data_IF_651711269305
#
_entry.id   IF_651711269305
#
_cell.length_a   1.000
_cell.length_b   1.000
_cell.length_c   1.000
_cell.angle_alpha   90.00
_cell.angle_beta   90.00
_cell.angle_gamma   90.00
#
_symmetry.space_group_name_H-M   'P 1'
#
loop_
_entity.id
_entity.type
_entity.pdbx_description
1 polymer ?
#
# COMPACT_ATOMS: atom_id res chain seq x y z
N UNK A 1 -25.35 47.55 34.18
CA UNK A 1 -25.20 46.56 34.70
C UNK A 1 -26.07 45.33 33.48
N UNK A 2 -26.95 46.21 33.19
CA UNK A 2 -27.70 45.42 31.87
C UNK A 2 -27.25 44.67 30.82
N UNK A 3 -26.15 45.31 30.27
CA UNK A 3 -25.30 44.80 29.02
C UNK A 3 -24.35 43.65 29.13
N UNK A 4 -23.74 43.74 29.58
CA UNK A 4 -23.01 42.32 30.74
C UNK A 4 -23.80 41.36 30.49
N UNK A 5 -25.04 40.56 30.99
CA UNK A 5 -25.85 39.97 31.49
C UNK A 5 -26.66 39.52 30.52
N UNK A 6 -26.69 40.62 29.53
CA UNK A 6 -27.33 40.01 27.93
C UNK A 6 -26.28 39.50 27.12
N UNK A 7 -24.85 39.46 27.69
CA UNK A 7 -23.98 39.26 26.47
C UNK A 7 -23.78 37.81 27.08
N UNK A 8 -23.30 37.67 28.38
CA UNK A 8 -23.43 36.51 28.89
C UNK A 8 -24.63 35.21 28.30
N UNK A 9 -25.76 35.56 27.89
CA UNK A 9 -26.78 34.92 27.90
C UNK A 9 -26.61 34.18 25.97
N UNK A 10 -26.49 35.48 25.46
CA UNK A 10 -25.99 35.15 24.45
C UNK A 10 -25.00 34.55 23.70
N UNK A 11 -23.58 34.38 24.87
CA UNK A 11 -22.89 33.55 24.64
C UNK A 11 -22.89 32.35 24.95
N UNK A 12 -24.04 32.35 25.89
CA UNK A 12 -24.56 30.65 26.20
C UNK A 12 -25.58 30.21 24.83
N UNK A 13 -26.25 31.14 24.44
CA UNK A 13 -27.14 30.92 23.87
C UNK A 13 -26.95 30.50 22.15
N UNK A 14 -25.40 30.66 21.92
CA UNK A 14 -24.77 30.70 20.72
C UNK A 14 -23.95 29.70 20.49
N UNK A 15 -23.61 28.93 21.83
CA UNK A 15 -22.26 28.25 22.18
C UNK A 15 -20.86 28.08 21.15
N UNK A 16 -20.13 27.35 22.46
CA UNK A 16 -18.50 27.76 21.88
C UNK A 16 -17.78 27.61 20.45
N UNK A 17 -18.48 26.96 20.12
CA UNK A 17 -18.28 26.95 18.33
C UNK A 17 -18.30 27.91 17.60
N UNK A 18 -18.98 29.24 17.96
CA UNK A 18 -19.91 29.86 17.27
C UNK A 18 -19.89 31.76 17.85
N UNK A 19 -19.34 31.65 18.74
CA UNK A 19 -19.35 33.04 19.60
C UNK A 19 -18.33 32.55 21.00
N UNK A 20 -17.14 32.67 21.04
CA UNK A 20 -16.46 32.95 22.46
C UNK A 20 -16.35 34.03 22.69
N UNK A 21 -15.57 33.87 24.07
CA UNK A 21 -15.42 35.28 25.06
C UNK A 21 -14.13 35.93 24.42
N UNK A 22 -13.15 35.49 23.62
CA UNK A 22 -12.39 36.56 23.19
C UNK A 22 -12.77 36.92 21.89
N UNK A 23 -13.82 37.32 20.97
CA UNK A 23 -14.52 38.06 20.31
C UNK A 23 -15.19 38.86 21.02
N UNK A 24 -15.29 38.70 22.26
CA UNK A 24 -16.38 39.68 23.17
C UNK A 24 -14.92 40.56 23.95
N UNK A 25 -14.13 40.18 24.21
CA UNK A 25 -12.88 40.73 25.12
C UNK A 25 -12.43 41.80 24.76
N UNK A 26 -12.33 42.45 23.01
CA UNK A 26 -12.00 43.86 22.48
C UNK A 26 -13.32 44.89 22.97
N UNK A 27 -14.33 44.50 23.07
CA UNK A 27 -15.49 45.44 22.86
C UNK A 27 -15.99 45.73 24.66
N UNK A 28 -15.18 45.37 25.60
CA UNK A 28 -15.49 46.20 26.77
C UNK A 28 -14.69 46.95 27.41
N UNK A 29 -15.51 47.68 28.20
CA UNK A 29 -15.31 48.87 28.73
C UNK A 29 -14.66 48.67 30.43
N UNK A 30 -13.46 49.54 30.71
CA UNK A 30 -13.43 49.16 32.29
C UNK A 30 -12.63 48.17 32.92
N UNK A 31 -11.75 47.99 33.38
CA UNK A 31 -11.35 46.69 34.11
C UNK A 31 -12.35 46.59 35.05
N UNK A 32 -13.31 47.06 35.92
CA UNK A 32 -14.26 46.98 36.90
C UNK A 32 -15.75 45.99 36.69
N UNK A 33 -15.28 45.89 35.44
CA UNK A 33 -16.82 45.16 34.75
C UNK A 33 -16.14 43.10 34.03
N UNK A 34 -14.94 43.24 34.40
CA UNK A 34 -13.54 41.97 34.53
C UNK A 34 -14.45 40.65 35.22
N UNK A 35 -14.89 40.98 36.56
CA UNK A 35 -15.35 40.01 37.60
C UNK A 35 -16.33 39.21 36.86
N UNK A 36 -17.50 39.65 36.45
CA UNK A 36 -18.59 39.12 35.58
C UNK A 36 -18.18 37.89 34.77
N UNK A 37 -16.93 38.09 33.97
CA UNK A 37 -16.71 37.22 33.24
C UNK A 37 -15.80 36.54 33.84
N UNK A 38 -15.32 36.37 34.85
CA UNK A 38 -14.04 35.78 35.48
C UNK A 38 -14.24 34.24 35.30
N UNK A 39 -15.46 33.48 35.37
CA UNK A 39 -15.39 32.36 34.98
C UNK A 39 -15.58 31.35 33.84
N UNK A 40 -16.35 32.36 32.94
CA UNK A 40 -16.36 32.45 31.87
C UNK A 40 -14.61 32.38 31.16
N UNK A 41 -14.05 33.44 31.67
CA UNK A 41 -12.36 33.43 31.14
C UNK A 41 -11.25 32.00 31.59
N UNK A 42 -11.90 31.87 32.81
CA UNK A 42 -11.34 30.57 33.37
C UNK A 42 -11.94 28.86 32.67
N UNK A 43 -13.17 28.86 32.41
CA UNK A 43 -13.12 28.37 31.67
C UNK A 43 -12.76 28.08 30.20
N UNK A 44 -12.86 29.08 29.50
CA UNK A 44 -11.80 28.87 27.77
C UNK A 44 -10.19 28.87 28.43
N UNK A 45 -9.41 29.36 29.90
CA UNK A 45 -8.29 28.82 29.87
C UNK A 45 -8.25 27.42 29.80
N UNK A 46 -8.81 27.16 30.86
CA UNK A 46 -9.41 25.34 31.00
C UNK A 46 -8.93 24.25 29.81
N UNK A 47 -10.24 25.17 29.21
CA UNK A 47 -10.21 24.20 28.04
C UNK A 47 -9.28 24.31 26.72
N UNK A 48 -8.42 25.38 26.72
CA UNK A 48 -7.21 25.76 26.23
C UNK A 48 -6.19 24.91 26.70
N UNK A 49 -5.78 24.81 27.92
CA UNK A 49 -5.06 24.46 28.83
C UNK A 49 -5.10 22.97 28.69
N UNK A 50 -6.28 22.18 28.40
CA UNK A 50 -6.77 20.89 28.11
C UNK A 50 -6.57 20.49 26.49
N UNK A 51 -6.88 21.60 25.78
CA UNK A 51 -6.82 20.94 24.21
C UNK A 51 -5.23 21.02 23.99
N UNK A 52 -4.26 22.08 24.61
CA UNK A 52 -2.98 21.68 24.32
C UNK A 52 -2.40 20.37 25.05
N UNK A 53 -2.78 20.20 26.46
CA UNK A 53 -2.29 18.76 26.98
C UNK A 53 -2.62 17.69 26.05
N UNK A 54 -3.91 18.06 25.22
CA UNK A 54 -4.21 16.85 23.77
C UNK A 54 -3.50 16.61 23.03
N UNK A 55 -2.94 17.84 22.90
CA UNK A 55 -2.02 17.86 21.17
C UNK A 55 -0.87 17.45 21.84
N UNK A 56 -0.47 17.98 22.95
CA UNK A 56 1.45 17.28 23.67
C UNK A 56 0.94 15.54 23.67
N UNK A 57 -0.22 14.97 23.97
CA UNK A 57 -0.41 13.82 23.89
C UNK A 57 -0.32 13.05 22.79
N UNK A 58 -1.18 13.57 21.23
CA UNK A 58 -1.45 13.31 20.63
C UNK A 58 0.42 13.35 19.50
N UNK A 59 0.74 14.65 19.92
CA UNK A 59 2.57 14.44 19.23
C UNK A 59 3.13 13.32 20.31
N UNK A 60 3.54 13.13 20.92
CA UNK A 60 3.61 12.01 21.88
C UNK A 60 3.79 10.50 21.16
N UNK A 61 2.48 10.43 21.02
CA UNK A 61 1.93 9.11 20.06
C UNK A 61 2.53 9.08 18.25
N UNK A 62 2.52 9.85 18.24
CA UNK A 62 2.87 10.53 16.70
C UNK A 62 4.90 9.86 17.05
N UNK A 63 5.14 10.53 17.79
CA UNK A 63 6.67 10.51 17.59
C UNK A 63 7.25 9.25 18.55
N UNK A 64 6.13 8.12 19.09
CA UNK A 64 6.36 6.89 19.46
C UNK A 64 6.16 6.27 18.18
N UNK A 65 5.23 6.39 17.36
CA UNK A 65 5.04 5.76 16.36
C UNK A 65 6.57 5.67 15.09
N UNK A 66 6.80 7.05 14.79
CA UNK A 66 7.88 7.52 14.10
C UNK A 66 8.92 6.45 14.65
N UNK A 67 8.94 6.35 15.82
CA UNK A 67 10.44 5.57 16.84
C UNK A 67 10.53 4.10 16.17
N UNK A 68 9.12 3.88 16.37
CA UNK A 68 8.50 2.23 16.16
C UNK A 68 8.84 2.36 14.63
N UNK A 69 8.28 3.11 13.47
CA UNK A 69 8.77 2.82 12.35
C UNK A 69 10.20 2.75 11.66
N UNK A 70 11.54 3.75 12.04
CA UNK A 70 12.67 3.58 12.33
C UNK A 70 13.02 2.41 13.11
N UNK A 71 12.96 1.60 13.68
CA UNK A 71 13.09 0.94 14.60
C UNK A 71 12.98 -0.37 13.35
N UNK A 72 11.73 -0.58 12.60
CA UNK A 72 11.13 -1.19 11.61
C UNK A 72 11.75 -1.47 10.67
N UNK A 73 12.26 -0.08 9.65
CA UNK A 73 13.34 0.00 8.77
C UNK A 73 14.70 -0.24 9.39
N UNK A 74 14.89 -0.41 10.62
CA UNK A 74 16.39 -0.93 10.54
C UNK A 74 16.50 -2.45 10.59
N UNK A 75 15.52 -3.12 11.18
CA UNK A 75 15.10 -4.50 11.03
C UNK A 75 15.29 -4.73 9.68
N UNK A 76 14.40 -4.48 8.79
CA UNK A 76 14.04 -4.71 7.15
C UNK A 76 15.36 -4.46 6.76
N UNK A 77 16.84 -3.61 7.61
CA UNK A 77 17.74 -3.43 6.45
C UNK A 77 18.64 -4.66 6.74
N UNK A 78 18.27 -5.00 7.94
CA UNK A 78 19.42 -6.43 8.42
C UNK A 78 18.55 -7.54 7.97
N UNK A 79 17.54 -7.89 7.58
CA UNK A 79 16.38 -9.15 7.01
C UNK A 79 17.28 -9.86 5.54
N UNK A 80 17.74 -11.36 5.84
CA UNK A 80 18.41 -11.49 5.14
C UNK A 80 17.63 -12.93 5.11
N UNK A 81 17.51 -13.30 3.29
CA UNK A 81 16.68 -14.88 3.26
C UNK A 81 17.76 -15.87 2.93
N UNK A 82 17.76 -16.83 3.50
CA UNK A 82 18.47 -18.32 3.11
C UNK A 82 17.91 -18.72 1.85
N UNK A 83 18.62 -19.04 1.08
CA UNK A 83 17.84 -19.99 -0.07
C UNK A 83 18.88 -21.67 0.03
N UNK A 84 17.84 -22.63 0.69
CA UNK A 84 18.55 -24.17 0.28
C UNK A 84 19.03 -24.16 -0.76
N UNK A 85 20.66 -25.11 -1.12
CA UNK A 85 20.50 -25.50 -2.56
C UNK A 85 20.00 -26.69 -3.62
N UNK A 86 18.70 -27.27 -2.48
CA UNK A 86 17.60 -27.79 -3.38
C UNK A 86 16.48 -26.96 -3.88
N UNK A 87 16.59 -26.00 -3.32
CA UNK A 87 15.32 -24.68 -3.22
C UNK A 87 15.00 -24.99 -4.93
N UNK A 88 13.42 -25.35 -4.86
CA UNK A 88 12.35 -25.63 -5.98
C UNK A 88 11.38 -24.40 -5.96
N UNK A 89 11.44 -23.80 -7.66
CA UNK A 89 9.69 -22.51 -8.14
C UNK A 89 8.63 -23.46 -7.18
N UNK A 90 8.26 -22.67 -6.61
CA UNK A 90 6.48 -22.46 -5.61
C UNK A 90 5.70 -22.71 -6.98
N UNK A 91 5.52 -22.15 -7.87
CA UNK A 91 4.78 -22.52 -9.12
C UNK A 91 5.43 -24.11 -9.85
N UNK A 92 6.22 -24.13 -10.19
CA UNK A 92 6.56 -24.84 -11.58
C UNK A 92 7.39 -26.13 -10.91
N UNK A 93 8.18 -26.15 -10.23
CA UNK A 93 8.57 -27.12 -9.10
C UNK A 93 10.08 -26.77 -9.34
N UNK A 94 10.21 -26.60 -10.55
CA UNK A 94 11.79 -26.82 -10.91
C UNK A 94 13.06 -26.34 -10.05
N UNK A 95 13.67 -26.69 -9.82
CA UNK A 95 15.49 -26.43 -9.20
C UNK A 95 15.76 -25.28 -9.98
N UNK A 96 15.62 -24.16 -8.86
CA UNK A 96 16.12 -22.72 -9.49
C UNK A 96 17.31 -22.62 -10.02
N UNK A 97 18.36 -23.38 -8.86
CA UNK A 97 19.69 -23.21 -9.05
C UNK A 97 20.29 -23.91 -10.45
N UNK A 98 19.76 -24.91 -11.27
CA UNK A 98 20.17 -25.83 -12.04
C UNK A 98 19.57 -25.15 -13.13
N UNK A 99 18.70 -24.00 -13.20
CA UNK A 99 18.87 -23.17 -14.63
C UNK A 99 19.44 -21.83 -14.93
N UNK A 100 19.43 -22.11 -16.39
CA UNK A 100 20.23 -20.69 -16.99
C UNK A 100 19.20 -19.61 -16.45
N UNK A 101 18.04 -19.49 -15.41
CA UNK A 101 17.32 -18.70 -15.66
C UNK A 101 17.21 -17.40 -14.24
N UNK A 102 16.93 -16.48 -14.15
CA UNK A 102 16.51 -15.38 -13.55
C UNK A 102 15.70 -16.24 -12.15
N UNK A 103 15.87 -15.72 -10.90
CA UNK A 103 14.63 -16.37 -10.10
C UNK A 103 14.73 -15.45 -9.10
N UNK A 104 13.53 -15.15 -8.62
CA UNK A 104 13.47 -13.75 -7.62
C UNK A 104 13.08 -14.84 -6.28
N UNK A 105 13.41 -14.00 -5.34
CA UNK A 105 12.86 -14.61 -3.92
C UNK A 105 12.41 -13.70 -3.13
N UNK A 106 11.30 -13.33 -2.27
CA UNK A 106 10.36 -12.70 -1.78
C UNK A 106 10.89 -12.74 -0.02
N UNK A 107 10.48 -11.70 0.88
CA UNK A 107 10.51 -11.61 2.10
C UNK A 107 9.56 -12.47 2.45
N UNK A 108 8.76 -13.39 2.13
CA UNK A 108 7.76 -14.15 2.89
C UNK A 108 8.66 -15.79 2.89
N UNK A 109 9.69 -15.70 1.97
CA UNK A 109 10.51 -17.30 1.57
C UNK A 109 10.31 -17.46 0.36
N UNK A 110 9.43 -17.20 -0.26
CA UNK A 110 9.01 -17.98 -1.78
C UNK A 110 9.91 -17.92 -3.12
N UNK A 111 10.50 -18.68 -3.25
CA UNK A 111 11.17 -18.62 -4.13
C UNK A 111 10.84 -18.62 -6.02
N UNK A 112 10.94 -18.57 -6.69
CA UNK A 112 9.93 -17.81 -7.95
C UNK A 112 10.93 -18.01 -8.80
N UNK A 113 10.77 -18.64 -10.00
CA UNK A 113 11.60 -18.33 -11.45
C UNK A 113 10.70 -17.08 -12.33
N UNK A 114 11.35 -16.73 -13.03
CA UNK A 114 10.86 -15.70 -13.78
C UNK A 114 9.98 -15.48 -14.77
N UNK A 115 9.83 -16.99 -15.46
CA UNK A 115 9.21 -17.10 -16.49
C UNK A 115 7.68 -17.53 -15.59
N UNK A 116 7.92 -18.38 -14.84
CA UNK A 116 6.92 -18.90 -14.08
C UNK A 116 6.05 -17.74 -12.95
N UNK A 117 6.99 -16.49 -12.22
CA UNK A 117 6.48 -15.54 -12.05
C UNK A 117 5.70 -14.35 -12.94
N UNK A 118 5.95 -14.45 -14.01
CA UNK A 118 5.50 -13.56 -15.18
C UNK A 118 4.01 -14.11 -15.73
N UNK A 119 4.09 -15.43 -15.78
CA UNK A 119 3.03 -15.81 -16.34
C UNK A 119 1.65 -16.03 -15.03
N UNK A 120 1.97 -15.76 -13.89
CA UNK A 120 1.42 -15.65 -12.67
C UNK A 120 0.91 -14.67 -12.56
N UNK A 121 1.88 -13.54 -12.58
CA UNK A 121 1.22 -12.41 -12.74
C UNK A 121 0.67 -11.59 -13.53
N UNK A 122 0.70 -11.75 -14.96
CA UNK A 122 -0.19 -11.39 -16.57
C UNK A 122 -1.58 -11.30 -16.07
N UNK A 123 -2.13 -12.43 -15.61
CA UNK A 123 -3.57 -12.10 -15.28
C UNK A 123 -4.28 -10.82 -14.45
N UNK A 124 -3.26 -10.75 -13.48
CA UNK A 124 -3.48 -9.49 -12.47
C UNK A 124 -3.31 -7.89 -13.01
N UNK A 125 -2.30 -7.55 -13.99
CA UNK A 125 -1.73 -6.87 -14.70
C UNK A 125 -3.31 -5.80 -15.51
N UNK A 126 -2.90 -4.86 -15.53
CA UNK A 126 -3.85 -3.80 -16.34
C UNK A 126 -3.36 -4.01 -17.81
N UNK A 127 -4.20 -3.26 -18.48
CA UNK A 127 -3.75 -3.29 -19.91
C UNK A 127 -2.31 -2.81 -20.22
N UNK A 128 -2.44 -1.36 -19.80
CA UNK A 128 -1.47 -0.64 -19.80
C UNK A 128 0.22 -1.72 -19.28
N UNK A 129 0.22 -1.81 -17.98
CA UNK A 129 0.67 -2.92 -17.60
C UNK A 129 1.08 -4.06 -18.15
N UNK A 130 0.71 -4.28 -18.39
CA UNK A 130 1.05 -6.14 -19.77
C UNK A 130 1.58 -5.67 -20.82
N UNK A 131 1.09 -4.48 -21.72
CA UNK A 131 1.76 -3.86 -23.19
C UNK A 131 3.44 -3.30 -22.26
N UNK A 132 3.34 -3.01 -21.58
CA UNK A 132 4.56 -2.02 -20.74
C UNK A 132 5.98 -3.06 -20.52
N UNK A 133 5.03 -4.13 -20.02
CA UNK A 133 6.20 -5.77 -19.27
C UNK A 133 6.21 -6.19 -20.89
N UNK A 134 5.64 -6.18 -22.40
CA UNK A 134 6.24 -6.87 -23.09
C UNK A 134 7.16 -6.02 -24.18
N UNK A 135 6.68 -4.95 -23.80
CA UNK A 135 8.10 -4.02 -24.28
C UNK A 135 9.32 -3.96 -24.02
N UNK A 136 9.38 -3.73 -22.27
CA UNK A 136 10.78 -3.82 -21.51
C UNK A 136 11.43 -5.61 -22.05
N UNK A 137 10.44 -7.07 -21.63
CA UNK A 137 10.92 -8.24 -22.38
C UNK A 137 11.49 -7.74 -23.92
N UNK A 138 10.99 -7.20 -24.91
CA UNK A 138 10.97 -7.41 -26.08
C UNK A 138 12.59 -6.23 -26.18
N UNK A 139 12.47 -5.32 -25.69
CA UNK A 139 14.20 -5.04 -25.26
C UNK A 139 15.23 -5.69 -24.92
N UNK A 140 14.78 -6.14 -23.48
CA UNK A 140 16.04 -7.18 -22.90
C UNK A 140 16.47 -7.83 -24.07
N UNK A 141 15.30 -9.00 -24.70
CA UNK A 141 15.75 -9.91 -25.58
C UNK A 141 16.39 -8.94 -26.83
N UNK A 142 16.82 -8.09 -27.48
CA UNK A 142 17.68 -7.66 -28.18
C UNK A 142 19.06 -7.28 -27.15
N UNK A 143 19.03 -6.91 -26.44
CA UNK A 143 20.44 -7.17 -25.55
C UNK A 143 20.96 -9.11 -25.33
N UNK A 144 20.20 -9.58 -25.31
CA UNK A 144 20.82 -10.76 -25.02
C UNK A 144 21.46 -11.70 -26.13
N UNK A 145 20.44 -11.18 -26.99
CA UNK A 145 20.83 -11.52 -28.51
C UNK A 145 22.15 -10.77 -29.47
N UNK A 146 22.36 -10.04 -28.75
CA UNK A 146 23.54 -8.94 -29.07
C UNK A 146 24.88 -9.78 -28.41
N UNK A 147 24.54 -9.84 -26.75
CA UNK A 147 26.00 -10.38 -26.14
C UNK A 147 25.95 -11.79 -26.67
N UNK A 148 25.19 -12.49 -27.21
CA UNK A 148 25.74 -14.04 -27.72
C UNK A 148 26.42 -13.68 -29.31
N UNK A 149 26.44 -12.60 -29.87
CA UNK A 149 26.89 -12.00 -31.33
C UNK A 149 28.20 -11.74 -31.23
N UNK A 150 28.69 -11.20 -29.87
CA UNK A 150 29.84 -10.50 -29.96
C UNK A 150 30.77 -10.85 -29.12
N UNK A 151 31.10 -12.09 -29.48
CA UNK A 151 32.15 -13.47 -28.40
C UNK A 151 33.31 -13.32 -28.97
N UNK A 152 34.05 -11.86 -29.49
CA UNK A 152 35.12 -11.82 -29.90
C UNK A 152 35.76 -10.04 -29.51
N UNK A 153 35.70 -10.27 -27.59
CA UNK A 153 36.71 -9.08 -27.45
C UNK A 153 36.63 -7.52 -27.37
N UNK A 154 35.77 -7.06 -27.46
CA UNK A 154 35.75 -5.34 -27.59
C UNK A 154 34.67 -4.83 -26.89
N UNK A 155 35.13 -3.79 -26.16
CA UNK A 155 33.96 -3.13 -25.17
C UNK A 155 32.20 -2.84 -25.56
N UNK A 156 31.51 -3.86 -24.74
CA UNK A 156 30.39 -3.31 -24.20
C UNK A 156 30.48 -1.85 -24.38
N UNK A 157 30.29 -1.29 -24.64
CA UNK A 157 29.13 0.32 -24.67
C UNK A 157 28.81 0.51 -23.10
N UNK A 158 29.14 1.61 -22.28
CA UNK A 158 28.95 1.53 -21.01
C UNK A 158 27.34 1.75 -21.10
N UNK A 159 26.95 2.83 -22.06
CA UNK A 159 25.97 3.10 -21.68
C UNK A 159 25.08 2.08 -22.11
N UNK A 160 25.18 0.91 -22.63
CA UNK A 160 24.54 -0.37 -23.31
C UNK A 160 23.79 -0.93 -22.07
N UNK A 161 25.10 -0.99 -21.40
CA UNK A 161 24.75 -1.71 -20.11
C UNK A 161 24.29 -1.06 -18.98
N UNK A 162 24.38 0.20 -18.83
CA UNK A 162 23.53 1.49 -17.80
C UNK A 162 21.68 1.15 -18.24
N UNK A 163 21.65 0.74 -19.71
CA UNK A 163 20.24 0.94 -20.26
C UNK A 163 19.78 -0.63 -20.10
N UNK A 164 20.93 -1.86 -20.28
CA UNK A 164 20.07 -2.81 -19.32
C UNK A 164 19.74 -2.53 -18.29
N UNK A 165 20.46 -2.26 -16.90
CA UNK A 165 20.41 -2.47 -15.77
C UNK A 165 19.24 -1.91 -15.15
N UNK A 166 18.27 -0.46 -16.83
CA UNK A 166 17.09 0.17 -16.07
C UNK A 166 16.17 -0.38 -16.76
N UNK A 167 16.39 -1.18 -17.69
CA UNK A 167 15.39 -1.73 -18.36
C UNK A 167 15.23 -3.52 -17.28
N UNK A 168 15.77 -3.82 -16.97
CA UNK A 168 15.94 -4.89 -15.60
C UNK A 168 15.56 -4.23 -14.09
N UNK A 169 15.76 -3.13 -14.14
CA UNK A 169 14.98 -2.72 -13.03
C UNK A 169 13.72 -2.60 -12.72
N UNK A 170 13.02 -2.16 -13.81
CA UNK A 170 11.79 -1.49 -14.33
C UNK A 170 11.01 -3.29 -14.39
N UNK A 171 11.56 -4.25 -15.04
CA UNK A 171 10.99 -5.47 -15.07
C UNK A 171 10.14 -5.94 -13.73
N UNK A 172 11.89 -5.75 -12.60
CA UNK A 172 11.53 -6.11 -11.49
C UNK A 172 10.50 -5.33 -10.64
N UNK A 173 10.40 -4.02 -11.22
CA UNK A 173 8.97 -3.10 -10.62
C UNK A 173 8.03 -3.43 -11.26
N UNK A 174 7.81 -4.08 -12.40
CA UNK A 174 6.56 -4.96 -12.85
C UNK A 174 6.15 -6.01 -12.21
N UNK A 175 7.28 -7.14 -11.95
CA UNK A 175 6.47 -8.55 -11.84
C UNK A 175 7.08 -8.79 -10.41
N UNK A 176 7.72 -8.13 -9.80
CA UNK A 176 8.18 -8.88 -7.87
C UNK A 176 8.00 -7.52 -7.36
N UNK A 177 6.95 -6.53 -7.50
CA UNK A 177 6.42 -5.67 -6.42
C UNK A 177 5.45 -6.45 -5.13
N UNK A 178 5.01 -7.32 -5.73
CA UNK A 178 4.71 -7.74 -4.26
C UNK A 178 4.83 -9.67 -5.04
N UNK A 179 4.73 -10.45 -3.65
CA UNK A 179 4.62 -11.85 -4.02
C UNK A 179 3.20 -12.53 -4.52
N UNK A 180 2.63 -13.31 -5.60
CA UNK A 180 1.78 -13.73 -5.53
C UNK A 180 1.15 -14.78 -4.56
N UNK A 181 1.97 -15.24 -3.44
CA UNK A 181 1.57 -16.39 -2.76
C UNK A 181 1.12 -15.69 -1.83
N UNK A 182 1.28 -14.49 -0.63
CA UNK A 182 1.23 -13.50 0.21
C UNK A 182 0.71 -12.27 0.25
N UNK A 183 0.68 -11.76 -0.87
CA UNK A 183 0.43 -10.43 -1.51
C UNK A 183 -1.26 -10.11 -1.80
N UNK A 184 -1.48 -8.94 -1.87
CA UNK A 184 -2.88 -8.88 -2.64
C UNK A 184 -3.74 -9.52 -3.66
N UNK A 185 -2.42 -10.24 -4.42
CA UNK A 185 -3.08 -11.39 -5.66
C UNK A 185 -3.52 -12.23 -5.37
N UNK A 186 -3.00 -12.94 -4.06
CA UNK A 186 -3.63 -13.89 -3.23
C UNK A 186 -4.72 -13.19 -2.69
N UNK A 187 -5.15 -12.30 -2.04
CA UNK A 187 -6.25 -12.25 -1.00
C UNK A 187 -7.15 -11.91 -2.35
N UNK A 188 -7.30 -11.68 -3.47
CA UNK A 188 -8.29 -10.94 -4.37
C UNK A 188 -8.42 -12.15 -4.84
N UNK A 189 -7.82 -13.44 -5.27
CA UNK A 189 -8.10 -14.55 -5.59
C UNK A 189 -8.65 -15.44 -4.42
N UNK A 190 -9.07 -15.24 -3.52
CA UNK A 190 -9.54 -16.25 -2.40
C UNK A 190 -11.22 -16.55 -3.30
N UNK A 191 -11.80 -15.04 -3.75
CA UNK A 191 -13.46 -15.38 -4.26
C UNK A 191 -14.01 -16.25 -5.58
N UNK A 192 -12.92 -16.25 -6.35
CA UNK A 192 -12.31 -16.87 -7.17
C UNK A 192 -12.60 -18.30 -7.83
N UNK A 193 -12.10 -19.08 -6.75
CA UNK A 193 -12.63 -20.60 -6.36
C UNK A 193 -14.40 -20.98 -6.13
N UNK A 194 -14.40 -20.12 -5.21
CA UNK A 194 -15.75 -20.31 -4.63
C UNK A 194 -16.67 -19.88 -5.53
N UNK A 195 -16.40 -18.98 -6.74
CA UNK A 195 -17.54 -19.09 -7.83
C UNK A 195 -17.93 -19.83 -8.80
N UNK A 196 -16.19 -20.44 -9.45
CA UNK A 196 -16.52 -21.40 -10.19
C UNK A 196 -17.34 -22.37 -9.68
N UNK A 197 -17.63 -22.81 -8.73
CA UNK A 197 -18.08 -24.29 -7.94
C UNK A 197 -19.69 -24.04 -8.10
N UNK A 198 -20.01 -22.53 -7.72
CA UNK A 198 -21.26 -22.01 -7.75
C UNK A 198 -21.37 -21.87 -9.78
N UNK A 199 -21.14 -21.99 -10.75
CA UNK A 199 -21.57 -21.94 -11.71
C UNK A 199 -21.65 -23.44 -12.44
N UNK A 200 -21.14 -24.20 -11.50
CA UNK A 200 -20.63 -25.91 -12.02
C UNK A 200 -22.06 -26.05 -11.53
N UNK A 201 -22.63 -25.98 -10.51
CA UNK A 201 -23.86 -26.43 -9.83
C UNK A 201 -25.16 -25.70 -10.72
N UNK A 202 -24.78 -24.67 -11.29
CA UNK A 202 -26.63 -24.60 -12.03
C UNK A 202 -26.30 -25.04 -13.23
N UNK A 203 -25.24 -25.40 -14.16
CA UNK A 203 -24.92 -25.59 -15.52
C UNK A 203 -25.55 -27.29 -15.43
N UNK A 204 -25.57 -28.19 -14.24
CA UNK A 204 -26.06 -29.15 -14.18
C UNK A 204 -27.29 -29.95 -13.82
N UNK A 205 -28.03 -28.91 -13.79
CA UNK A 205 -29.75 -28.91 -13.38
C UNK A 205 -30.63 -28.83 -14.68
N UNK A 206 -29.93 -28.63 -15.73
CA UNK A 206 -30.72 -27.93 -16.81
C UNK A 206 -30.80 -29.23 -18.10
N UNK A 207 -30.29 -30.29 -18.06
CA UNK A 207 -30.16 -31.30 -18.87
C UNK A 207 -30.57 -33.00 -18.91
N UNK A 208 -31.57 -32.75 -17.79
CA UNK A 208 -32.81 -33.88 -17.90
C UNK A 208 -34.61 -33.17 -17.38
N UNK A 209 -34.78 -32.79 -19.12
CA UNK A 209 -36.12 -32.67 -19.18
C UNK A 209 -36.46 -32.53 -21.08
N UNK A 210 -36.37 -34.10 -21.25
CA UNK A 210 -37.02 -34.19 -22.44
C UNK A 210 -36.71 -35.79 -23.52
N UNK A 211 -37.52 -36.76 -22.95
CA UNK A 211 -37.71 -37.67 -24.02
C UNK A 211 -39.09 -38.69 -23.67
N UNK A 212 -40.26 -38.68 -24.52
CA UNK A 212 -40.99 -39.29 -24.72
C UNK A 212 -40.61 -40.74 -24.72
N UNK A 213 -41.73 -41.60 -24.35
CA UNK A 213 -41.76 -42.66 -24.60
C UNK A 213 -43.18 -43.48 -24.46
N UNK A 214 -44.12 -43.26 -25.55
CA UNK A 214 -45.16 -44.38 -25.77
C UNK A 214 -45.16 -45.79 -25.72
N UNK A 215 -46.08 -46.26 -24.10
CA UNK A 215 -47.00 -47.28 -24.92
C UNK A 215 -47.54 -47.61 -23.85
#
# INVERSE_FOLDING_TARGET
KDVVSKVLSVLNDCGPNILSIEDVLPFMPDVAQIDQFKDEICSALTSYSSKIDGYWKEMNECDQTCDALREEIGRLNDYNVQVKSDALCAFSKKSVLQGNEPFYIFPSGFVVLENSLIKEVIPNMNAKQRLRLEEVRNELSKFKVRDRNTSTGQDTNHVDSQRKIELQSELDGLIAAECPLTGSMMVNSIDRGFLDELKQTKTSTNVHSTTSLSF
#
